data_IF_329650798852
#
_entry.id   IF_329650798852
#
_cell.length_a   1.000
_cell.length_b   1.000
_cell.length_c   1.000
_cell.angle_alpha   90.00
_cell.angle_beta   90.00
_cell.angle_gamma   90.00
#
_symmetry.space_group_name_H-M   'P 1'
#
loop_
_entity.id
_entity.type
_entity.pdbx_description
1 polymer ?
#
# COMPACT_ATOMS: atom_id res chain seq x y z
N UNK A 1 -38.52 28.94 31.17
CA UNK A 1 -37.61 29.00 30.01
C UNK A 1 -38.51 27.58 30.02
N UNK A 2 -39.19 27.59 29.16
CA UNK A 2 -39.29 27.25 26.85
C UNK A 2 -38.70 26.22 26.89
N UNK A 3 -38.62 24.54 26.51
CA UNK A 3 -39.32 24.45 25.46
C UNK A 3 -38.42 24.25 24.28
N UNK A 4 -37.47 23.43 23.91
CA UNK A 4 -37.86 23.18 22.86
C UNK A 4 -36.25 22.20 22.30
N UNK A 5 -36.13 20.62 22.70
CA UNK A 5 -35.34 19.88 21.65
C UNK A 5 -36.30 19.97 20.52
N UNK A 6 -35.65 20.17 19.71
CA UNK A 6 -35.85 20.51 18.23
C UNK A 6 -35.34 18.77 17.69
N UNK A 7 -35.82 17.67 17.65
CA UNK A 7 -35.63 16.77 17.08
C UNK A 7 -35.58 17.03 15.76
N UNK A 8 -34.20 16.73 15.01
CA UNK A 8 -33.73 16.93 13.54
C UNK A 8 -34.38 15.42 13.03
N UNK A 9 -35.15 15.60 11.46
CA UNK A 9 -35.51 14.14 11.38
C UNK A 9 -34.49 13.46 10.82
N UNK A 10 -34.95 11.57 11.36
CA UNK A 10 -34.26 10.74 10.72
C UNK A 10 -34.03 10.67 8.91
N UNK A 11 -32.56 11.14 8.36
CA UNK A 11 -32.79 10.89 7.42
C UNK A 11 -33.20 9.47 6.82
N UNK A 12 -34.66 9.18 5.98
CA UNK A 12 -34.81 7.81 5.21
C UNK A 12 -33.74 7.81 4.32
N UNK A 13 -32.93 6.66 4.50
CA UNK A 13 -31.98 6.38 3.76
C UNK A 13 -32.96 5.28 2.67
N UNK A 14 -33.32 5.28 1.77
CA UNK A 14 -34.02 4.13 0.75
C UNK A 14 -33.11 3.05 0.04
N UNK A 15 -33.05 2.22 0.42
CA UNK A 15 -31.81 1.14 0.13
C UNK A 15 -32.48 0.71 -0.94
N UNK A 16 -31.84 1.09 -2.07
CA UNK A 16 -32.47 0.74 -3.55
C UNK A 16 -31.75 -0.41 -3.86
N UNK A 17 -33.19 -1.66 -3.39
CA UNK A 17 -32.69 -3.18 -3.98
C UNK A 17 -32.85 -3.39 -5.43
N UNK A 18 -30.85 -3.32 -5.43
CA UNK A 18 -30.80 -3.67 -6.82
C UNK A 18 -30.90 -5.89 -6.69
N UNK A 19 -31.93 -5.86 -7.97
CA UNK A 19 -32.07 -7.04 -8.28
C UNK A 19 -31.22 -8.13 -8.54
N UNK A 20 -31.00 -9.42 -7.70
CA UNK A 20 -30.22 -10.64 -8.07
C UNK A 20 -30.64 -11.25 -8.87
N UNK A 21 -30.11 -11.00 -10.46
CA UNK A 21 -30.42 -11.87 -11.47
C UNK A 21 -29.23 -12.59 -11.89
N UNK A 22 -29.40 -13.79 -11.89
CA UNK A 22 -28.62 -15.00 -12.53
C UNK A 22 -27.39 -15.37 -13.33
N UNK A 23 -27.01 -16.30 -12.55
CA UNK A 23 -25.63 -16.82 -13.21
C UNK A 23 -26.10 -17.55 -13.92
N UNK A 24 -25.30 -17.20 -15.35
CA UNK A 24 -25.76 -18.07 -16.64
C UNK A 24 -23.59 -19.38 -16.73
N UNK A 25 -23.25 -19.91 -16.34
CA UNK A 25 -22.61 -21.23 -16.49
C UNK A 25 -22.16 -20.96 -18.08
N UNK A 26 -21.20 -20.87 -18.28
CA UNK A 26 -20.75 -21.16 -20.05
C UNK A 26 -19.34 -21.53 -19.64
N UNK A 27 -19.43 -22.69 -19.68
CA UNK A 27 -18.31 -23.73 -19.82
C UNK A 27 -18.06 -23.85 -21.15
N UNK A 28 -16.12 -23.49 -21.58
CA UNK A 28 -15.27 -23.80 -22.44
C UNK A 28 -14.16 -24.00 -22.04
N UNK A 29 -14.10 -25.59 -22.26
CA UNK A 29 -12.70 -26.04 -21.56
C UNK A 29 -11.74 -25.59 -22.26
N UNK A 30 -10.60 -24.99 -22.48
CA UNK A 30 -9.63 -24.55 -23.34
C UNK A 30 -8.95 -24.23 -22.30
N UNK A 31 -7.65 -24.68 -21.94
CA UNK A 31 -6.80 -24.36 -20.94
C UNK A 31 -5.99 -23.01 -21.10
N UNK A 32 -5.83 -21.98 -21.30
CA UNK A 32 -4.84 -21.02 -21.24
C UNK A 32 -3.42 -21.67 -20.84
N UNK A 33 -2.37 -21.74 -21.72
CA UNK A 33 -1.18 -21.87 -21.21
C UNK A 33 -0.54 -20.65 -20.18
N UNK A 34 -0.52 -20.58 -19.25
CA UNK A 34 -0.16 -19.66 -18.62
C UNK A 34 1.21 -19.05 -18.57
N UNK A 35 1.02 -18.21 -19.51
CA UNK A 35 1.90 -17.33 -19.75
C UNK A 35 2.32 -16.84 -18.58
N UNK A 36 3.19 -17.07 -17.56
CA UNK A 36 4.17 -16.26 -16.91
C UNK A 36 3.73 -14.85 -16.79
N UNK A 37 3.06 -14.11 -16.43
CA UNK A 37 2.68 -12.86 -16.30
C UNK A 37 4.11 -11.92 -16.43
N UNK A 38 4.37 -11.35 -17.40
CA UNK A 38 5.54 -10.14 -16.97
C UNK A 38 5.41 -8.90 -16.39
N UNK A 39 5.60 -8.97 -15.30
CA UNK A 39 4.67 -7.91 -14.63
C UNK A 39 5.77 -6.63 -15.32
N UNK A 40 5.23 -6.06 -15.76
CA UNK A 40 5.81 -4.63 -16.75
C UNK A 40 6.54 -4.06 -15.40
N UNK A 41 8.26 -3.59 -15.69
CA UNK A 41 8.61 -3.01 -14.82
C UNK A 41 7.93 -1.26 -14.88
N UNK A 42 7.34 -1.05 -15.57
CA UNK A 42 6.26 -0.07 -15.63
C UNK A 42 5.62 -0.34 -14.41
N UNK A 43 4.85 -1.49 -13.66
CA UNK A 43 3.89 -1.15 -12.51
C UNK A 43 4.20 -1.06 -11.21
N UNK A 44 6.00 -1.20 -11.02
CA UNK A 44 6.52 -1.53 -9.85
C UNK A 44 6.89 0.07 -9.68
N UNK A 45 7.03 0.69 -10.81
CA UNK A 45 7.62 1.82 -10.73
C UNK A 45 6.47 2.74 -10.69
N UNK A 46 4.99 2.69 -11.15
CA UNK A 46 3.70 3.47 -10.81
C UNK A 46 3.46 3.71 -9.27
N UNK A 47 3.51 2.34 -8.80
CA UNK A 47 3.05 1.70 -7.30
C UNK A 47 4.39 3.16 -6.31
N UNK A 48 5.48 2.91 -6.53
CA UNK A 48 6.62 4.20 -6.19
C UNK A 48 6.14 5.28 -6.07
N UNK A 49 6.01 5.66 -7.35
CA UNK A 49 5.73 7.02 -7.72
C UNK A 49 4.10 7.46 -6.58
N UNK A 50 3.04 6.45 -7.01
CA UNK A 50 2.34 6.79 -5.69
C UNK A 50 2.25 7.05 -4.83
N UNK A 51 3.35 6.16 -4.44
CA UNK A 51 3.82 6.22 -2.87
C UNK A 51 4.40 7.53 -2.27
N UNK A 52 5.37 8.01 -3.21
CA UNK A 52 6.37 9.24 -3.00
C UNK A 52 5.07 10.29 -3.13
N UNK A 53 4.30 10.47 -3.69
CA UNK A 53 3.40 11.31 -4.07
C UNK A 53 2.48 11.74 -2.72
N UNK A 54 1.96 10.53 -2.32
CA UNK A 54 1.18 11.09 -1.05
C UNK A 54 2.27 11.26 0.27
N UNK A 55 3.44 10.61 0.53
CA UNK A 55 4.21 11.39 1.28
C UNK A 55 5.10 12.71 1.03
N UNK A 56 4.70 13.10 -0.57
CA UNK A 56 4.64 14.88 -0.63
C UNK A 56 3.48 15.59 0.01
N UNK A 57 2.30 14.89 -0.35
CA UNK A 57 0.84 15.92 0.20
C UNK A 57 1.64 15.58 1.81
N UNK A 58 1.56 14.38 2.24
CA UNK A 58 1.61 14.38 4.14
C UNK A 58 2.96 15.67 4.42
N UNK A 59 3.88 15.85 3.50
CA UNK A 59 4.65 16.48 4.16
C UNK A 59 4.19 18.35 3.82
N UNK A 60 3.49 18.21 3.13
CA UNK A 60 2.79 19.41 2.69
C UNK A 60 1.56 19.60 4.18
N UNK A 61 0.90 18.76 4.27
CA UNK A 61 0.02 18.40 5.80
C UNK A 61 0.11 19.05 6.86
N UNK A 62 1.83 18.46 7.24
CA UNK A 62 2.55 18.42 8.14
C UNK A 62 2.86 19.92 8.30
N UNK A 63 3.61 20.79 7.07
CA UNK A 63 3.63 21.97 7.04
C UNK A 63 3.16 22.77 7.81
N UNK A 64 1.59 22.56 7.15
CA UNK A 64 0.61 23.44 7.00
C UNK A 64 0.01 23.49 8.45
N UNK A 65 -0.02 22.21 9.13
CA UNK A 65 -0.39 21.64 10.39
C UNK A 65 0.74 22.73 11.71
N UNK A 66 1.82 22.47 10.77
CA UNK A 66 3.28 23.44 11.76
C UNK A 66 3.03 25.16 11.51
N UNK A 67 2.33 25.46 10.31
CA UNK A 67 1.61 27.15 10.39
C UNK A 67 0.70 27.25 11.31
N UNK A 68 -0.70 26.68 11.24
CA UNK A 68 -2.16 26.72 11.96
C UNK A 68 -1.41 26.59 13.18
N UNK A 69 -0.77 25.22 13.54
CA UNK A 69 -1.05 25.39 15.36
C UNK A 69 0.08 25.53 15.75
N UNK A 70 1.15 26.01 15.47
CA UNK A 70 3.00 26.12 15.43
C UNK A 70 3.42 24.69 15.31
N UNK A 71 5.13 25.16 15.22
CA UNK A 71 5.93 23.55 15.52
C UNK A 71 5.84 22.94 16.30
N UNK A 72 5.87 23.08 17.61
CA UNK A 72 5.67 22.58 18.71
C UNK A 72 3.94 21.88 19.28
N UNK A 73 3.45 22.01 18.36
CA UNK A 73 2.05 21.59 18.65
C UNK A 73 1.70 20.35 18.55
N UNK A 74 0.79 20.19 19.11
CA UNK A 74 0.29 18.34 19.41
C UNK A 74 0.30 17.99 17.86
N UNK A 75 -0.65 18.84 17.17
CA UNK A 75 -1.09 18.55 15.76
C UNK A 75 -0.28 18.68 14.57
N UNK A 76 0.48 19.37 14.76
CA UNK A 76 1.66 19.24 14.37
C UNK A 76 2.84 18.11 14.31
N UNK A 77 2.81 17.10 15.23
CA UNK A 77 3.65 16.60 15.72
C UNK A 77 2.83 15.09 15.49
N UNK A 78 1.42 14.83 15.00
CA UNK A 78 0.87 13.92 14.67
C UNK A 78 0.79 13.92 13.07
N UNK A 79 0.79 15.37 12.80
CA UNK A 79 1.18 15.01 11.30
C UNK A 79 2.22 14.53 10.74
N UNK A 80 3.26 15.07 11.75
CA UNK A 80 4.37 14.39 10.93
C UNK A 80 4.83 13.06 11.28
N UNK A 81 4.31 12.24 12.39
CA UNK A 81 4.43 10.80 12.42
C UNK A 81 3.35 10.08 11.21
N UNK A 82 2.90 10.74 10.92
CA UNK A 82 2.08 10.39 9.34
C UNK A 82 3.07 10.60 8.45
N UNK A 83 3.81 11.00 8.49
CA UNK A 83 4.94 10.73 6.99
C UNK A 83 5.96 10.15 7.58
N UNK A 84 6.56 10.00 9.04
CA UNK A 84 7.59 9.07 9.51
C UNK A 84 6.77 7.21 8.91
N UNK A 85 5.46 7.14 9.08
CA UNK A 85 4.54 6.21 8.70
C UNK A 85 4.61 5.62 7.52
N UNK A 86 5.07 6.32 6.21
CA UNK A 86 4.54 6.46 5.19
C UNK A 86 5.61 5.77 4.71
N UNK A 87 6.71 7.02 5.28
CA UNK A 87 8.25 6.79 4.88
C UNK A 87 8.84 5.17 5.34
N UNK A 88 8.44 5.02 6.72
CA UNK A 88 9.05 3.43 6.98
C UNK A 88 8.15 2.44 5.94
N UNK A 89 7.00 2.51 5.33
CA UNK A 89 6.23 1.58 4.81
C UNK A 89 7.41 1.75 3.39
N UNK A 90 7.45 2.76 2.73
CA UNK A 90 8.20 2.81 1.63
C UNK A 90 9.68 2.14 1.76
N UNK A 91 10.25 2.67 2.69
CA UNK A 91 11.45 1.82 2.94
C UNK A 91 11.38 0.63 3.02
N UNK A 92 10.26 -0.22 3.79
CA UNK A 92 10.13 -1.52 4.16
C UNK A 92 9.92 -2.39 2.79
N UNK A 93 8.79 -1.72 1.79
CA UNK A 93 8.98 -2.03 0.65
C UNK A 93 10.02 -1.88 -0.58
N UNK A 94 11.27 -1.30 -0.05
CA UNK A 94 12.33 -0.98 -1.21
C UNK A 94 13.19 -2.08 -0.71
N UNK A 95 13.07 -2.47 0.92
CA UNK A 95 14.43 -3.40 1.43
C UNK A 95 13.39 -5.27 0.67
N UNK A 96 12.31 -5.22 0.83
CA UNK A 96 12.17 -6.54 0.14
C UNK A 96 12.43 -6.67 -0.96
N UNK A 97 12.37 -5.42 -2.05
CA UNK A 97 12.65 -5.49 -3.31
C UNK A 97 14.62 -6.41 -3.67
N UNK A 98 15.26 -5.93 -1.96
CA UNK A 98 17.08 -5.43 -2.13
C UNK A 98 17.52 -6.59 -1.47
N UNK A 99 16.12 -7.72 -0.82
CA UNK A 99 16.76 -9.09 0.21
C UNK A 99 17.06 -10.00 -0.24
N UNK A 100 17.76 -10.42 -1.90
CA UNK A 100 18.36 -11.24 -2.08
C UNK A 100 19.60 -10.58 -2.02
N UNK A 101 21.19 -10.88 -1.48
CA UNK A 101 22.43 -10.41 -1.93
C UNK A 101 22.68 -11.22 -3.08
N UNK A 102 23.51 -10.16 -4.01
CA UNK A 102 23.89 -11.08 -5.02
C UNK A 102 24.71 -12.28 -5.07
N UNK A 103 25.49 -12.25 -3.83
CA UNK A 103 25.94 -13.57 -3.54
C UNK A 103 25.24 -14.72 -3.42
N UNK A 104 24.17 -14.25 -2.32
CA UNK A 104 22.94 -15.13 -1.82
C UNK A 104 22.30 -15.94 -3.29
N UNK A 105 22.05 -15.21 -4.18
CA UNK A 105 21.42 -15.45 -5.78
C UNK A 105 22.00 -16.15 -6.38
N UNK A 106 23.40 -16.11 -6.31
CA UNK A 106 24.81 -17.01 -6.74
C UNK A 106 25.08 -18.55 -6.54
N UNK A 107 24.75 -18.27 -4.95
CA UNK A 107 25.14 -19.30 -3.99
C UNK A 107 24.08 -20.42 -4.52
N UNK A 108 22.90 -20.21 -4.73
CA UNK A 108 21.21 -20.33 -4.84
C UNK A 108 21.45 -21.21 -5.74
N UNK A 109 21.77 -20.67 -7.21
CA UNK A 109 21.92 -21.03 -8.74
C UNK A 109 22.87 -22.33 -9.00
N UNK A 110 24.33 -21.74 -8.21
CA UNK A 110 25.31 -22.77 -8.61
C UNK A 110 25.77 -23.46 -6.57
N UNK A 111 25.62 -23.89 -6.07
CA UNK A 111 25.90 -24.66 -4.78
C UNK A 111 27.27 -25.05 -4.56
N UNK A 112 27.47 -25.98 -6.14
CA UNK A 112 29.10 -26.21 -5.76
C UNK A 112 30.13 -25.38 -6.51
N UNK A 113 29.68 -23.85 -6.51
CA UNK A 113 30.90 -23.12 -6.88
C UNK A 113 31.82 -22.76 -5.53
N UNK A 114 33.40 -22.44 -5.49
CA UNK A 114 34.07 -22.68 -4.39
C UNK A 114 33.73 -21.43 -3.24
N UNK A 115 32.99 -20.30 -3.48
CA UNK A 115 32.42 -19.02 -2.92
C UNK A 115 31.18 -19.69 -2.05
N UNK A 116 30.71 -20.75 -2.59
CA UNK A 116 29.57 -21.15 -2.08
C UNK A 116 29.20 -22.50 -1.42
N UNK A 117 30.39 -22.70 -1.21
CA UNK A 117 30.89 -24.87 -0.55
C UNK A 117 30.62 -24.41 0.90
N UNK A 118 29.37 -24.81 1.45
CA UNK A 118 29.73 -24.99 2.99
C UNK A 118 29.96 -26.41 3.05
N UNK A 119 30.90 -26.32 4.46
CA UNK A 119 31.09 -27.29 5.06
C UNK A 119 30.68 -27.73 6.63
N UNK A 120 29.76 -28.45 6.70
CA UNK A 120 29.39 -28.68 7.53
C UNK A 120 30.11 -29.84 8.76
N UNK A 121 30.56 -29.08 9.87
CA UNK A 121 31.90 -29.86 10.93
C UNK A 121 30.93 -31.07 11.27
#
# INVERSE_FOLDING_TARGET
MELAFVGAPLHSAKLSSASRSRARAASCVGRPHLVAGTRTLASLRMASESMNTRIDEAIKNAEDAARKYGKGSKEAKVAWDVVEELEAERSHQAAQRQSEDPLEQYCKEVPEADECRVYED
#
